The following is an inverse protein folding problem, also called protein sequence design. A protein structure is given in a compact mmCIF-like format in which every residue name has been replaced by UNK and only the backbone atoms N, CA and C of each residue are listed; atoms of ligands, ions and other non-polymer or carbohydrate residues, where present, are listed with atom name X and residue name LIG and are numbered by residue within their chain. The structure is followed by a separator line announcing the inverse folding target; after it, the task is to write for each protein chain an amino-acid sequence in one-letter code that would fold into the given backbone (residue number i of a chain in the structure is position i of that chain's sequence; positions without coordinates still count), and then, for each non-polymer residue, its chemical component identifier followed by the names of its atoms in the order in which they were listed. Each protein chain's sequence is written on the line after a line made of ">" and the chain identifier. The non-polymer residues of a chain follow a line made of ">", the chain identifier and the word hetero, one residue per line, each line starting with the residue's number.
data_IF_683352571155
#
_entry.id   IF_683352571155
#
_cell.length_a   1.000
_cell.length_b   1.000
_cell.length_c   1.000
_cell.angle_alpha   90.00
_cell.angle_beta   90.00
_cell.angle_gamma   90.00
#
_symmetry.space_group_name_H-M   'P 1'
#
loop_
_entity.id
_entity.type
_entity.pdbx_description
1 polymer ?
#
# COMPACT_ATOMS: atom_id res chain seq x y z
N UNK A 1 -30.09 48.91 34.69
CA UNK A 1 -29.24 48.78 35.87
C UNK A 1 -28.19 49.33 34.57
N UNK A 2 -27.76 50.37 34.35
CA UNK A 2 -27.15 51.30 34.40
C UNK A 2 -25.05 50.90 35.13
N UNK A 3 -24.22 51.51 34.45
CA UNK A 3 -22.83 51.87 34.50
C UNK A 3 -21.68 50.98 33.86
N UNK A 4 -20.74 50.98 33.51
CA UNK A 4 -19.94 52.41 33.16
C UNK A 4 -19.07 51.62 32.20
N UNK A 5 -18.18 52.21 31.23
CA UNK A 5 -17.85 53.33 31.13
C UNK A 5 -16.64 53.33 31.84
N UNK A 6 -14.81 53.39 31.47
CA UNK A 6 -14.02 53.54 30.38
C UNK A 6 -12.84 53.23 30.71
N UNK A 7 -11.61 53.10 29.73
CA UNK A 7 -10.75 54.04 29.27
C UNK A 7 -9.90 53.40 28.12
N UNK A 8 -9.48 54.41 27.07
CA UNK A 8 -9.34 55.59 26.65
C UNK A 8 -8.83 55.49 25.42
N UNK A 9 -9.29 56.21 24.58
CA UNK A 9 -8.57 56.97 23.51
C UNK A 9 -7.16 56.77 23.03
N UNK A 10 -6.49 56.29 21.64
CA UNK A 10 -5.55 57.46 20.90
C UNK A 10 -5.40 56.82 20.29
N UNK A 11 -4.94 57.38 18.57
CA UNK A 11 -5.39 58.06 17.96
C UNK A 11 -6.10 58.08 16.52
N UNK A 12 -6.09 59.16 15.73
CA UNK A 12 -6.98 59.31 14.46
C UNK A 12 -6.05 58.71 13.39
N UNK A 13 -6.70 58.35 11.57
CA UNK A 13 -6.18 57.66 10.47
C UNK A 13 -5.61 59.36 9.64
N UNK A 14 -5.67 58.97 8.45
CA UNK A 14 -5.87 57.74 7.38
C UNK A 14 -4.79 57.90 6.26
N UNK A 15 -5.02 56.24 5.29
CA UNK A 15 -5.65 56.62 3.70
C UNK A 15 -4.86 55.20 3.00
N UNK A 16 -5.36 54.77 2.01
CA UNK A 16 -4.63 53.97 0.86
C UNK A 16 -4.70 52.50 0.91
N UNK A 17 -6.23 52.46 0.30
CA UNK A 17 -6.87 51.05 -0.52
C UNK A 17 -5.52 50.59 -1.34
N UNK A 18 -5.98 49.48 -2.22
CA UNK A 18 -7.41 48.79 -2.82
C UNK A 18 -6.84 46.97 -2.81
N UNK A 19 -7.79 46.42 -3.05
CA UNK A 19 -8.23 45.18 -3.76
C UNK A 19 -7.04 44.45 -4.02
N UNK A 20 -7.51 42.87 -3.92
CA UNK A 20 -7.09 41.12 -4.77
C UNK A 20 -6.86 40.60 -3.70
N UNK A 21 -7.91 39.55 -3.87
CA UNK A 21 -8.80 38.42 -5.40
C UNK A 21 -8.91 37.82 -4.73
N UNK A 22 -9.93 36.79 -5.44
CA UNK A 22 -10.39 35.76 -5.24
C UNK A 22 -9.75 34.56 -5.32
N UNK A 23 -9.21 33.70 -3.90
CA UNK A 23 -8.52 33.03 -3.86
C UNK A 23 -9.03 31.91 -4.88
N UNK A 24 -9.03 31.79 -6.14
CA UNK A 24 -9.51 30.30 -6.99
C UNK A 24 -8.11 29.79 -6.48
N UNK A 25 -8.41 28.60 -5.90
CA UNK A 25 -7.37 27.41 -5.65
C UNK A 25 -7.59 26.72 -6.69
N UNK A 26 -6.03 27.46 -7.04
CA UNK A 26 -5.45 26.73 -8.66
C UNK A 26 -5.32 25.84 -8.16
N UNK A 27 -6.07 24.30 -8.73
CA UNK A 27 -5.60 22.74 -8.94
C UNK A 27 -4.89 22.97 -10.23
N UNK A 28 -3.88 23.16 -9.72
CA UNK A 28 -2.21 23.09 -10.68
C UNK A 28 -2.13 21.10 -10.67
N UNK A 29 -2.52 20.99 -12.26
CA UNK A 29 -1.98 19.33 -12.41
C UNK A 29 -0.55 19.32 -12.03
N UNK A 30 0.02 18.91 -10.44
CA UNK A 30 0.84 18.65 -10.34
C UNK A 30 1.06 17.15 -10.86
N UNK A 31 1.99 17.48 -12.05
CA UNK A 31 2.64 15.79 -12.59
C UNK A 31 3.57 15.68 -11.65
N UNK A 32 2.87 14.75 -11.04
CA UNK A 32 3.62 14.27 -10.67
C UNK A 32 4.70 13.31 -10.93
N UNK A 33 6.28 13.35 -10.93
CA UNK A 33 7.04 13.26 -11.12
C UNK A 33 7.06 11.27 -10.66
N UNK A 34 6.63 10.40 -11.03
CA UNK A 34 6.96 8.96 -10.63
C UNK A 34 8.24 8.68 -10.27
N UNK A 35 8.28 8.29 -8.38
CA UNK A 35 9.23 8.35 -8.09
C UNK A 35 9.71 6.89 -7.57
N UNK A 36 10.45 6.10 -8.28
CA UNK A 36 10.57 5.06 -7.97
C UNK A 36 12.11 4.83 -7.16
N UNK A 37 12.12 4.02 -5.77
CA UNK A 37 13.07 3.96 -5.14
C UNK A 37 13.29 2.06 -5.45
N UNK A 38 13.79 1.41 -5.52
CA UNK A 38 14.44 -0.22 -6.36
C UNK A 38 15.66 -0.71 -5.15
N UNK A 39 15.50 -1.48 -4.68
CA UNK A 39 16.48 -2.69 -3.45
C UNK A 39 16.92 -3.38 -4.54
N UNK A 40 18.19 -3.42 -4.43
CA UNK A 40 19.45 -4.09 -4.75
C UNK A 40 18.95 -5.79 -5.19
N UNK A 41 17.89 -6.47 -4.08
CA UNK A 41 17.24 -7.34 -4.44
C UNK A 41 16.04 -7.81 -4.71
N UNK A 42 15.25 -6.49 -5.60
CA UNK A 42 14.35 -6.17 -5.83
C UNK A 42 14.10 -7.29 -7.66
N UNK A 43 13.04 -7.48 -8.20
CA UNK A 43 13.23 -8.01 -9.39
C UNK A 43 11.98 -7.37 -9.97
N UNK A 44 12.22 -6.08 -10.95
CA UNK A 44 11.04 -5.85 -11.37
C UNK A 44 10.87 -6.11 -12.84
N UNK A 45 9.77 -7.04 -13.43
CA UNK A 45 9.21 -7.39 -14.50
C UNK A 45 8.75 -6.05 -15.34
N UNK A 46 8.86 -5.80 -16.71
CA UNK A 46 9.51 -4.64 -17.34
C UNK A 46 7.53 -4.23 -17.51
N UNK A 47 6.79 -5.42 -17.96
CA UNK A 47 5.64 -5.71 -18.03
C UNK A 47 4.56 -5.30 -17.12
N UNK A 48 5.17 -4.00 -16.42
CA UNK A 48 4.43 -3.85 -15.15
C UNK A 48 4.23 -2.05 -15.13
N UNK A 49 2.47 -1.93 -14.87
CA UNK A 49 2.65 -0.44 -14.78
C UNK A 49 2.41 0.24 -13.32
N UNK A 50 3.21 1.16 -13.37
CA UNK A 50 3.70 1.17 -11.80
C UNK A 50 3.90 2.64 -11.92
N UNK A 51 2.87 3.59 -11.34
CA UNK A 51 2.70 4.79 -10.92
C UNK A 51 3.22 5.60 -9.67
N UNK A 52 3.59 6.92 -9.60
CA UNK A 52 3.89 7.42 -8.04
C UNK A 52 4.93 7.24 -7.47
N UNK A 53 4.76 7.36 -6.39
CA UNK A 53 5.45 6.94 -5.10
C UNK A 53 5.59 5.61 -4.64
N UNK A 54 6.76 4.66 -5.23
CA UNK A 54 6.91 3.47 -4.84
C UNK A 54 8.19 3.52 -4.60
N UNK A 55 8.60 2.68 -3.77
CA UNK A 55 9.79 1.89 -2.96
C UNK A 55 9.19 0.67 -2.86
N UNK A 56 10.29 -0.26 -3.97
CA UNK A 56 10.53 -1.53 -3.88
C UNK A 56 11.77 -2.24 -3.98
N UNK A 57 10.95 -3.24 -2.56
CA UNK A 57 12.29 -4.16 -2.49
C UNK A 57 11.88 -5.77 -2.61
N UNK A 58 10.81 -6.21 -3.60
CA UNK A 58 10.26 -7.28 -4.16
C UNK A 58 10.52 -7.78 -5.67
N UNK A 59 9.98 -8.34 -5.77
CA UNK A 59 10.02 -9.31 -6.88
C UNK A 59 8.09 -9.27 -7.79
N UNK A 60 8.49 -8.47 -8.63
CA UNK A 60 6.95 -8.21 -9.14
C UNK A 60 7.12 -9.16 -10.70
N UNK A 61 5.75 -10.14 -10.75
CA UNK A 61 5.85 -10.67 -12.13
C UNK A 61 4.46 -9.81 -12.92
N UNK A 62 4.81 -10.21 -14.27
CA UNK A 62 4.39 -9.68 -15.18
C UNK A 62 2.97 -9.03 -15.32
N UNK A 63 2.31 -8.19 -15.65
CA UNK A 63 0.76 -7.80 -15.94
C UNK A 63 0.26 -7.21 -14.77
N UNK A 64 1.63 -6.89 -13.42
CA UNK A 64 1.50 -6.60 -12.28
C UNK A 64 0.65 -4.34 -12.49
N UNK A 65 0.17 -4.36 -11.72
CA UNK A 65 -0.47 -2.69 -11.57
C UNK A 65 -0.37 -2.08 -10.26
N UNK A 66 0.53 -1.02 -9.61
CA UNK A 66 0.93 -0.77 -8.71
C UNK A 66 0.73 0.99 -8.72
N UNK A 67 -0.22 1.60 -8.09
CA UNK A 67 -0.68 2.96 -8.61
C UNK A 67 -0.40 3.44 -7.04
N UNK A 68 0.16 3.94 -6.42
CA UNK A 68 0.59 5.19 -5.74
C UNK A 68 -0.40 6.64 -6.45
N UNK A 69 -1.63 6.69 -5.88
CA UNK A 69 -2.17 8.03 -6.70
C UNK A 69 -2.12 9.31 -5.63
N UNK A 70 -2.34 9.09 -4.51
CA UNK A 70 -2.70 9.77 -3.22
C UNK A 70 -1.00 9.98 -2.48
N UNK A 71 -1.44 8.67 -1.80
CA UNK A 71 -0.02 7.96 -1.03
C UNK A 71 0.67 7.32 -1.27
N UNK A 72 2.19 7.00 -0.74
CA UNK A 72 3.15 6.65 -1.47
C UNK A 72 2.82 4.97 -0.94
N UNK A 73 3.53 4.41 -1.83
CA UNK A 73 3.52 2.67 -1.35
C UNK A 73 5.07 2.09 -0.84
N UNK A 74 5.41 1.74 0.09
CA UNK A 74 6.16 1.03 0.76
C UNK A 74 5.85 -0.38 0.53
N UNK A 75 7.13 -0.93 -0.11
CA UNK A 75 7.29 -2.25 -0.29
C UNK A 75 8.37 -2.76 0.72
N UNK A 76 8.17 -3.51 1.96
CA UNK A 76 9.82 -4.17 1.98
C UNK A 76 10.05 -5.33 1.68
N UNK A 77 10.69 -6.38 2.51
CA UNK A 77 12.40 -6.97 1.73
C UNK A 77 11.47 -8.37 1.53
N UNK A 78 11.77 -8.85 -0.16
CA UNK A 78 11.00 -10.46 -0.31
C UNK A 78 9.51 -10.68 -0.21
N UNK A 79 8.83 -9.96 -0.54
CA UNK A 79 7.34 -9.75 -0.95
C UNK A 79 8.19 -10.60 -2.70
N UNK A 80 6.60 -11.07 -2.91
CA UNK A 80 6.57 -11.48 -4.27
C UNK A 80 5.11 -11.55 -4.77
N UNK A 81 5.05 -10.39 -5.27
CA UNK A 81 3.63 -10.02 -6.50
C UNK A 81 3.50 -11.04 -7.36
N UNK A 82 2.40 -11.48 -7.48
CA UNK A 82 2.23 -12.58 -8.63
C UNK A 82 1.20 -11.48 -9.74
N UNK A 83 1.29 -12.39 -10.99
CA UNK A 83 0.85 -11.87 -11.87
C UNK A 83 -0.74 -11.41 -12.14
N UNK A 84 -0.70 -10.38 -12.41
CA UNK A 84 -2.31 -9.77 -12.78
C UNK A 84 -2.41 -9.35 -11.15
N UNK A 85 -1.89 -8.94 -10.08
CA UNK A 85 -2.36 -8.40 -8.91
C UNK A 85 -1.73 -6.74 -9.09
N UNK A 86 -3.27 -6.24 -8.54
CA UNK A 86 -3.56 -4.67 -9.22
C UNK A 86 -3.12 -4.50 -7.51
N UNK A 87 -2.30 -3.06 -7.02
CA UNK A 87 -2.02 -2.20 -5.83
C UNK A 87 -2.46 -0.94 -6.41
N UNK A 88 -3.61 -0.33 -5.31
CA UNK A 88 -3.62 1.06 -5.67
C UNK A 88 -3.83 1.67 -3.69
N UNK A 89 -2.69 2.42 -3.69
CA UNK A 89 -3.28 3.58 -2.86
C UNK A 89 -3.91 4.80 -3.16
N UNK A 90 -5.22 5.30 -2.58
CA UNK A 90 -6.09 6.07 -2.92
C UNK A 90 -6.35 7.24 -1.41
N UNK A 91 -5.24 6.66 -0.24
CA UNK A 91 -5.75 7.31 0.89
C UNK A 91 -3.88 8.12 0.72
N UNK A 92 -4.19 9.17 1.60
CA UNK A 92 -2.80 10.00 2.08
C UNK A 92 -2.12 9.81 2.08
N UNK A 93 -2.38 8.65 3.42
CA UNK A 93 -1.55 8.02 4.17
C UNK A 93 -0.63 7.02 3.28
N UNK A 94 0.49 6.73 3.89
CA UNK A 94 1.30 5.94 3.03
C UNK A 94 0.69 4.18 3.32
N UNK A 95 0.44 3.50 2.19
CA UNK A 95 0.47 1.92 2.24
C UNK A 95 2.19 1.17 2.61
N UNK A 96 2.01 0.85 3.47
CA UNK A 96 3.03 0.05 3.86
C UNK A 96 2.90 -1.40 3.89
N UNK A 97 3.60 -2.26 3.23
CA UNK A 97 3.49 -3.88 2.84
C UNK A 97 4.80 -4.28 3.51
N UNK A 98 4.83 -5.29 4.74
CA UNK A 98 5.98 -5.66 5.28
C UNK A 98 6.95 -6.65 4.88
N UNK A 99 7.29 -7.38 5.29
CA UNK A 99 8.35 -8.34 4.57
C UNK A 99 7.85 -9.89 3.76
N UNK A 100 7.93 -10.23 3.32
CA UNK A 100 7.47 -11.78 2.74
C UNK A 100 6.02 -12.04 2.35
N UNK A 101 5.51 -10.78 2.31
CA UNK A 101 4.08 -11.20 1.90
C UNK A 101 4.04 -10.86 0.37
N UNK A 102 2.57 -11.94 0.12
CA UNK A 102 2.15 -12.33 -1.51
C UNK A 102 0.87 -11.30 -1.74
N UNK A 103 0.53 -10.28 -1.98
CA UNK A 103 -0.35 -9.04 -2.46
C UNK A 103 -0.93 -7.80 -1.63
N UNK A 104 -1.53 -7.20 -1.49
CA UNK A 104 -2.63 -5.77 -1.31
C UNK A 104 -3.14 -5.86 -0.69
N UNK A 105 -2.70 -4.81 0.37
CA UNK A 105 -3.71 -4.13 1.09
C UNK A 105 -3.01 -3.03 1.66
N UNK A 106 -3.38 -2.23 2.75
CA UNK A 106 -3.09 -1.18 3.16
C UNK A 106 -1.86 -0.73 4.27
N UNK A 107 -1.92 -1.90 5.52
CA UNK A 107 -1.31 -2.86 6.17
C UNK A 107 -1.52 -3.84 6.68
N UNK A 108 -0.09 -4.52 5.87
CA UNK A 108 0.11 -5.63 5.58
C UNK A 108 1.39 -6.29 6.88
N UNK A 109 1.34 -7.08 7.59
CA UNK A 109 1.91 -7.78 8.67
C UNK A 109 3.21 -8.06 7.33
N UNK A 110 4.07 -9.76 8.28
CA UNK A 110 4.96 -10.39 7.26
C UNK A 110 4.48 -11.65 7.29
N UNK A 111 4.69 -12.33 6.16
CA UNK A 111 4.59 -13.79 5.55
C UNK A 111 3.15 -14.28 5.43
N UNK A 112 2.47 -13.33 4.53
CA UNK A 112 1.06 -13.25 4.03
C UNK A 112 1.06 -14.03 3.06
N UNK A 113 0.01 -14.72 2.43
CA UNK A 113 -0.10 -15.63 1.13
C UNK A 113 -1.28 -15.34 0.64
N UNK A 114 -1.68 -14.23 -0.06
CA UNK A 114 -3.00 -14.36 -0.84
C UNK A 114 -3.31 -15.26 -1.94
N UNK A 115 -4.37 -15.75 -1.85
CA UNK A 115 -4.42 -16.30 -3.02
C UNK A 115 -5.22 -15.77 -4.43
N UNK A 116 -5.22 -16.10 -5.54
CA UNK A 116 -5.85 -15.80 -7.01
C UNK A 116 -7.12 -15.14 -7.00
N UNK A 117 -7.65 -13.66 -7.29
CA UNK A 117 -8.74 -13.11 -7.22
C UNK A 117 -9.34 -13.10 -5.74
N UNK A 118 -8.16 -13.35 -5.15
CA UNK A 118 -8.81 -12.36 -3.52
C UNK A 118 -8.63 -10.74 -3.29
N UNK A 119 -9.53 -10.42 -2.41
CA UNK A 119 -9.65 -8.87 -2.31
C UNK A 119 -9.69 -7.93 -0.77
N UNK A 120 -9.18 -7.90 -0.75
CA UNK A 120 -8.89 -7.02 0.81
C UNK A 120 -9.52 -5.77 1.16
N UNK A 121 -10.46 -5.27 1.53
CA UNK A 121 -10.50 -4.09 2.13
C UNK A 121 -9.68 -2.80 2.22
N UNK A 122 -9.37 -1.19 1.76
CA UNK A 122 -8.31 -0.96 2.47
C UNK A 122 -9.10 -0.27 4.07
N UNK A 123 -9.96 -0.94 4.07
CA UNK A 123 -10.31 -0.75 5.78
C UNK A 123 -9.87 -1.72 6.92
N UNK A 124 -9.64 -2.89 6.10
CA UNK A 124 -8.70 -3.90 6.76
C UNK A 124 -7.13 -3.54 7.29
N UNK A 125 -6.77 -4.25 8.32
CA UNK A 125 -5.04 -4.21 8.31
C UNK A 125 -5.28 -5.96 8.71
N UNK A 126 -4.22 -6.54 8.16
CA UNK A 126 -3.72 -8.19 7.73
C UNK A 126 -2.57 -8.06 8.28
N UNK A 127 -2.43 -8.89 10.08
CA UNK A 127 -1.43 -9.42 10.55
C UNK A 127 -0.15 -9.94 10.26
N UNK A 128 0.72 -10.89 10.98
CA UNK A 128 1.75 -11.77 10.43
C UNK A 128 0.86 -13.11 10.03
N UNK A 129 1.15 -14.06 9.22
CA UNK A 129 1.26 -15.34 9.21
C UNK A 129 -0.36 -15.61 8.69
N UNK A 130 -0.83 -14.81 7.66
CA UNK A 130 -2.12 -14.62 7.44
C UNK A 130 -2.22 -15.29 6.16
N UNK A 131 -2.93 -16.24 5.86
CA UNK A 131 -3.09 -16.96 4.55
C UNK A 131 -5.18 -16.90 3.94
N UNK A 132 -4.89 -15.81 2.85
CA UNK A 132 -6.61 -15.57 2.34
C UNK A 132 -6.43 -16.37 1.03
N UNK A 133 -7.56 -17.52 1.27
CA UNK A 133 -8.00 -18.22 0.01
C UNK A 133 -8.12 -17.74 -1.57
N UNK A 134 -8.09 -18.27 -2.46
CA UNK A 134 -8.74 -18.01 -3.81
C UNK A 134 -10.07 -17.30 -3.99
N UNK A 135 -10.44 -16.30 -4.15
CA UNK A 135 -11.80 -15.41 -4.37
C UNK A 135 -12.36 -14.74 -2.99
N UNK A 136 -11.39 -15.15 -2.33
CA UNK A 136 -11.94 -14.57 -0.55
C UNK A 136 -12.13 -13.03 -0.86
N UNK A 137 -13.05 -12.57 0.09
CA UNK A 137 -13.14 -10.76 -0.21
C UNK A 137 -12.90 -10.64 1.59
N UNK A 138 -11.90 -10.09 1.98
CA UNK A 138 -11.71 -10.07 3.30
C UNK A 138 -12.52 -8.22 3.67
N UNK A 139 -13.65 -8.49 4.27
CA UNK A 139 -13.91 -7.46 4.39
C UNK A 139 -14.17 -7.12 6.23
N UNK A 140 -14.03 -5.35 6.43
CA UNK A 140 -13.71 -5.06 8.06
C UNK A 140 -14.81 -5.48 8.96
N UNK A 141 -15.12 -6.18 9.80
CA UNK A 141 -15.72 -6.18 10.96
C UNK A 141 -14.89 -7.01 11.88
N UNK A 142 -15.30 -6.75 13.32
CA UNK A 142 -14.81 -5.49 13.93
C UNK A 142 -13.29 -5.64 13.88
N UNK A 143 -12.74 -6.17 14.14
CA UNK A 143 -11.02 -6.76 14.76
C UNK A 143 -10.65 -7.27 13.01
N UNK A 144 -9.71 -6.70 12.76
CA UNK A 144 -8.39 -6.54 11.56
C UNK A 144 -8.40 -8.33 11.77
N UNK A 145 -7.62 -8.31 10.46
CA UNK A 145 -7.11 -10.12 10.67
C UNK A 145 -6.27 -10.12 11.45
N UNK A 146 -6.07 -10.68 12.36
CA UNK A 146 -5.47 -10.99 13.69
C UNK A 146 -3.89 -12.06 12.96
N UNK A 147 -2.89 -12.29 13.74
CA UNK A 147 -2.23 -13.29 13.12
C UNK A 147 -2.32 -14.72 13.00
N UNK A 148 -1.88 -16.02 12.34
CA UNK A 148 -2.24 -16.61 12.02
C UNK A 148 -3.92 -17.16 11.54
N UNK A 149 -4.35 -16.11 10.90
CA UNK A 149 -5.46 -16.08 10.60
C UNK A 149 -5.59 -16.65 9.37
N UNK A 150 -5.91 -18.11 9.08
CA UNK A 150 -6.30 -18.03 7.36
C UNK A 150 -7.98 -18.03 7.18
N UNK A 151 -8.35 -17.46 5.95
CA UNK A 151 -9.57 -16.73 5.53
C UNK A 151 -9.84 -18.22 3.94
N UNK A 152 -10.90 -18.63 4.04
CA UNK A 152 -10.95 -19.70 2.91
C UNK A 152 -12.69 -19.46 2.58
N UNK A 153 -13.16 -20.07 1.34
CA UNK A 153 -14.46 -20.30 0.87
C UNK A 153 -15.00 -18.90 0.77
N UNK A 154 -16.28 -19.04 -0.11
CA UNK A 154 -17.06 -17.82 -0.55
C UNK A 154 -17.79 -17.35 0.37
N UNK A 155 -18.26 -17.88 1.77
CA UNK A 155 -18.50 -17.19 3.06
C UNK A 155 -17.47 -16.61 3.69
N UNK A 156 -16.38 -16.35 2.93
CA UNK A 156 -15.13 -15.88 4.19
C UNK A 156 -14.54 -16.61 5.33
N UNK A 157 -15.13 -17.93 5.54
CA UNK A 157 -14.71 -18.64 6.23
C UNK A 157 -13.17 -18.21 7.17
N UNK A 158 -13.22 -17.92 8.43
CA UNK A 158 -11.95 -17.75 9.07
C UNK A 158 -11.12 -18.87 10.39
N UNK A 159 -10.25 -19.15 10.12
CA UNK A 159 -9.81 -20.56 11.34
C UNK A 159 -8.41 -19.58 11.50
N UNK A 160 -8.18 -19.98 13.00
CA UNK A 160 -6.60 -19.52 13.83
C UNK A 160 -6.09 -21.23 13.19
N UNK A 161 -4.98 -20.70 12.32
CA UNK A 161 -4.19 -22.01 12.18
C UNK A 161 -3.14 -22.06 13.31
N UNK A 162 -2.79 -23.24 13.13
CA UNK A 162 -1.79 -23.99 14.46
C UNK A 162 -0.45 -23.84 13.73
N UNK A 163 0.75 -22.97 14.32
CA UNK A 163 1.84 -22.77 13.59
C UNK A 163 2.77 -24.10 13.17
N UNK A 164 1.94 -25.29 13.27
CA UNK A 164 2.31 -26.73 12.44
C UNK A 164 2.58 -26.32 11.36
N UNK A 165 3.57 -26.48 10.80
CA UNK A 165 4.25 -26.54 9.32
C UNK A 165 4.35 -25.05 8.99
N UNK A 166 4.61 -23.74 9.96
CA UNK A 166 4.75 -22.51 9.55
C UNK A 166 6.44 -22.43 8.98
N UNK A 167 7.35 -23.60 9.72
CA UNK A 167 8.58 -23.55 9.08
C UNK A 167 8.92 -24.00 7.71
N UNK A 168 8.13 -24.95 7.42
CA UNK A 168 7.79 -25.87 5.91
C UNK A 168 7.18 -24.49 4.72
N UNK A 169 6.07 -23.88 5.06
CA UNK A 169 5.81 -22.72 4.41
C UNK A 169 6.77 -22.14 4.06
N UNK A 170 7.61 -21.04 5.35
CA UNK A 170 8.82 -20.26 5.12
C UNK A 170 9.78 -20.57 4.03
N UNK A 171 10.44 -22.15 4.16
CA UNK A 171 11.30 -22.29 3.90
C UNK A 171 11.17 -22.84 2.19
N UNK A 172 9.73 -23.67 2.01
CA UNK A 172 8.93 -23.35 0.80
C UNK A 172 8.98 -21.64 -0.21
N UNK A 173 8.80 -20.58 0.78
CA UNK A 173 8.55 -19.32 0.31
C UNK A 173 9.88 -18.99 -0.15
N UNK A 174 10.94 -19.43 0.72
CA UNK A 174 12.66 -19.10 0.53
C UNK A 174 12.93 -19.59 -0.93
N UNK A 175 12.94 -20.37 -1.11
CA UNK A 175 13.28 -21.58 -2.44
C UNK A 175 12.10 -20.98 -3.90
N UNK A 176 10.90 -20.69 -3.39
CA UNK A 176 9.90 -19.85 -4.61
C UNK A 176 10.81 -18.87 -4.52
N UNK A 177 11.39 -17.91 -4.15
CA UNK A 177 11.50 -16.44 -3.95
C UNK A 177 13.16 -16.38 -4.92
N UNK A 178 13.63 -17.64 -4.37
CA UNK A 178 14.98 -17.71 -5.19
C UNK A 178 15.14 -18.10 -6.69
N UNK A 179 14.13 -19.11 -6.03
CA UNK A 179 13.75 -19.47 -8.11
C UNK A 179 12.99 -18.46 -9.24
N UNK A 180 12.73 -18.09 -8.42
CA UNK A 180 11.64 -16.66 -9.23
C UNK A 180 13.00 -15.61 -9.82
N UNK A 181 13.55 -15.40 -8.68
CA UNK A 181 15.12 -14.05 -8.79
C UNK A 181 15.66 -14.80 -9.85
N UNK A 182 16.26 -16.15 -9.77
CA UNK A 182 17.40 -16.88 -10.77
C UNK A 182 16.35 -16.77 -12.41
N UNK A 183 14.99 -17.03 -12.49
CA UNK A 183 14.57 -17.16 -13.24
C UNK A 183 13.78 -16.35 -14.35
N UNK A 184 13.01 -15.56 -13.55
CA UNK A 184 12.17 -14.09 -14.55
C UNK A 184 13.37 -12.88 -14.94
N UNK A 185 14.62 -13.30 -14.92
CA UNK A 185 15.32 -12.68 -15.52
C UNK A 185 16.38 -12.89 -17.10
N UNK A 186 15.67 -14.78 -17.31
CA UNK A 186 16.18 -15.15 -17.88
C UNK A 186 14.61 -15.05 -18.79
N UNK A 187 13.80 -15.37 -18.68
CA UNK A 187 12.11 -15.45 -19.48
C UNK A 187 11.65 -14.00 -19.85
N UNK A 188 11.53 -12.73 -19.11
CA UNK A 188 11.55 -11.57 -18.61
C UNK A 188 12.36 -10.59 -19.37
N UNK A 189 11.44 -9.64 -20.11
CA UNK A 189 12.73 -8.23 -19.59
C UNK A 189 12.52 -7.00 -18.42
N UNK A 190 13.70 -6.80 -17.70
CA UNK A 190 13.42 -6.69 -16.87
C UNK A 190 13.23 -4.78 -16.55
N UNK A 191 12.62 -4.03 -15.73
CA UNK A 191 12.55 -2.87 -15.61
C UNK A 191 13.96 -1.83 -15.12
N UNK A 192 14.16 -1.28 -15.92
CA UNK A 192 15.20 -0.52 -15.24
C UNK A 192 14.94 0.91 -15.01
N UNK A 193 15.74 1.83 -14.08
CA UNK A 193 15.03 2.78 -13.11
C UNK A 193 16.45 3.75 -13.34
#
# INVERSE_FOLDING_TARGET
>A
MQGSCRKTCQSLPPTRSPSCGVLIASLSPHRRVDAFKVGPKAVVVADCDLRGDITLGTILQPRCTILAVSGPIIFGENNIVEENVIIVNRHKQPMVIGDFNLFESPTIGSHNVFGIRSRVLPSVSVGSHCVLGAGCLVQADPDSLADYMHVFGSENRQRKATGEGDGQAKALFAKHWEYLRDTLPRYHKLKMF
#
